data_IF_522233402382
#
_entry.id   IF_522233402382
#
_cell.length_a   1.000
_cell.length_b   1.000
_cell.length_c   1.000
_cell.angle_alpha   90.00
_cell.angle_beta   90.00
_cell.angle_gamma   90.00
#
_symmetry.space_group_name_H-M   'P 1'
#
loop_
_entity.id
_entity.type
_entity.pdbx_description
1 polymer ?
#
# COMPACT_ATOMS: atom_id res chain seq x y z
N UNK A 1 24.98 -19.21 -6.62
CA UNK A 1 26.92 -19.51 -5.62
C UNK A 1 26.34 -18.74 -4.44
N UNK A 2 27.14 -19.18 -3.60
CA UNK A 2 27.62 -18.57 -1.98
C UNK A 2 27.66 -16.64 -2.58
N UNK A 3 28.52 -16.81 -3.40
CA UNK A 3 29.27 -14.84 -3.34
C UNK A 3 27.96 -14.62 -4.73
N UNK A 4 26.64 -15.07 -4.58
CA UNK A 4 25.66 -14.02 -4.85
C UNK A 4 24.90 -13.34 -3.69
N UNK A 5 25.28 -14.06 -2.47
CA UNK A 5 25.05 -13.39 -1.35
C UNK A 5 25.54 -12.34 -0.58
N UNK A 6 24.78 -11.22 -0.76
CA UNK A 6 25.59 -9.68 0.14
C UNK A 6 25.43 -10.11 1.03
N UNK A 7 24.35 -10.29 2.16
CA UNK A 7 24.10 -10.13 3.25
C UNK A 7 23.81 -11.39 4.14
N UNK A 8 24.45 -11.37 5.18
CA UNK A 8 23.56 -12.57 6.08
C UNK A 8 23.15 -11.84 7.48
N UNK A 9 21.75 -12.03 7.48
CA UNK A 9 21.32 -11.67 8.83
C UNK A 9 21.57 -12.60 9.37
N UNK A 10 22.03 -12.44 10.19
CA UNK A 10 22.93 -13.98 11.17
C UNK A 10 22.08 -14.43 12.43
N UNK A 11 22.23 -15.54 13.42
CA UNK A 11 21.40 -15.98 14.36
C UNK A 11 21.49 -14.71 15.41
N UNK A 12 22.78 -14.67 15.65
CA UNK A 12 23.67 -13.36 15.99
C UNK A 12 23.04 -13.24 18.26
N UNK A 13 23.33 -14.00 18.54
CA UNK A 13 22.63 -13.86 19.84
C UNK A 13 23.34 -13.22 20.86
N UNK A 14 24.61 -12.98 20.42
CA UNK A 14 25.63 -12.47 21.53
C UNK A 14 25.98 -12.93 22.20
N UNK A 15 26.19 -14.49 22.01
CA UNK A 15 26.61 -15.15 23.24
C UNK A 15 28.08 -15.69 23.24
N UNK A 16 28.98 -15.95 24.13
CA UNK A 16 30.40 -15.96 24.17
C UNK A 16 30.50 -17.11 23.15
N UNK A 17 30.03 -18.37 23.18
CA UNK A 17 30.03 -19.80 22.12
C UNK A 17 29.21 -19.29 21.04
N UNK A 18 28.64 -18.88 21.03
CA UNK A 18 27.36 -19.02 19.45
C UNK A 18 27.97 -18.24 18.39
N UNK A 19 28.10 -17.03 19.00
CA UNK A 19 28.66 -16.05 17.75
C UNK A 19 30.26 -16.14 17.10
N UNK A 20 31.24 -16.65 17.52
CA UNK A 20 31.75 -17.28 17.07
C UNK A 20 32.02 -18.72 16.44
N UNK A 21 31.32 -19.38 16.41
CA UNK A 21 30.74 -20.76 15.68
C UNK A 21 29.78 -20.39 14.57
N UNK A 22 29.50 -19.59 14.71
CA UNK A 22 28.57 -19.23 13.85
C UNK A 22 29.45 -18.10 12.90
N UNK A 23 30.12 -17.33 13.05
CA UNK A 23 31.12 -16.61 12.14
C UNK A 23 31.86 -17.07 11.26
N UNK A 24 32.20 -18.59 12.12
CA UNK A 24 33.33 -19.69 11.38
C UNK A 24 32.67 -20.33 10.84
N UNK A 25 31.60 -20.37 10.52
CA UNK A 25 30.79 -21.06 9.74
C UNK A 25 30.43 -20.18 8.36
N UNK A 26 30.22 -18.83 8.54
CA UNK A 26 30.18 -18.19 7.65
C UNK A 26 31.05 -17.90 6.61
N UNK A 27 32.48 -17.37 7.43
CA UNK A 27 33.79 -18.00 6.56
C UNK A 27 34.09 -19.00 5.63
N UNK A 28 33.78 -19.99 6.29
CA UNK A 28 33.84 -21.36 5.71
C UNK A 28 33.54 -21.73 4.96
N UNK A 29 32.05 -20.89 4.20
CA UNK A 29 31.41 -21.05 3.58
C UNK A 29 31.09 -19.69 2.44
N UNK A 30 30.34 -18.36 2.90
CA UNK A 30 30.54 -17.81 2.04
C UNK A 30 31.76 -16.90 2.21
N UNK A 31 32.54 -16.59 2.92
CA UNK A 31 33.76 -15.92 2.86
C UNK A 31 34.80 -17.07 2.14
N UNK A 32 34.88 -17.56 1.45
CA UNK A 32 35.79 -18.24 0.24
C UNK A 32 35.34 -18.07 -0.72
N UNK A 33 36.26 -17.49 -1.57
CA UNK A 33 36.58 -17.59 -2.88
C UNK A 33 36.17 -16.02 -3.35
N UNK A 34 35.90 -14.82 -2.30
CA UNK A 34 35.30 -13.65 -2.62
C UNK A 34 36.19 -12.94 -2.71
N UNK A 35 35.47 -11.92 -3.45
CA UNK A 35 36.50 -10.71 -4.36
C UNK A 35 36.80 -9.82 -2.94
N UNK A 36 38.00 -8.94 -3.13
CA UNK A 36 38.16 -8.17 -1.95
C UNK A 36 37.42 -7.01 -1.80
N UNK A 37 36.71 -6.54 -2.84
CA UNK A 37 35.62 -5.11 -2.76
C UNK A 37 34.35 -5.90 -2.73
N UNK A 38 34.13 -6.94 -2.41
CA UNK A 38 32.76 -7.49 -2.21
C UNK A 38 32.33 -8.37 -0.97
N UNK A 39 32.93 -8.45 -0.05
CA UNK A 39 32.95 -9.14 1.56
C UNK A 39 31.24 -9.49 1.38
N UNK A 40 31.43 -10.43 2.04
CA UNK A 40 29.87 -10.99 3.15
C UNK A 40 29.43 -9.64 4.03
N UNK A 41 28.54 -8.83 3.91
CA UNK A 41 28.19 -8.18 5.55
C UNK A 41 27.12 -8.94 6.24
N UNK A 42 27.69 -9.09 7.47
CA UNK A 42 27.07 -9.63 8.21
C UNK A 42 26.44 -8.73 9.29
N UNK A 43 24.79 -9.06 9.54
CA UNK A 43 24.54 -7.94 10.68
C UNK A 43 23.48 -9.16 11.79
N UNK A 44 23.37 -8.26 12.91
CA UNK A 44 21.74 -8.83 13.45
C UNK A 44 20.85 -7.88 13.94
N UNK A 45 19.57 -8.63 14.02
CA UNK A 45 18.28 -7.71 14.50
C UNK A 45 18.51 -7.48 15.66
N UNK A 46 19.03 -8.40 16.28
CA UNK A 46 18.75 -9.08 18.01
C UNK A 46 19.94 -7.41 18.37
N UNK A 47 20.58 -7.09 17.70
CA UNK A 47 21.49 -5.90 18.26
C UNK A 47 20.62 -4.84 18.54
N UNK A 48 19.14 -4.65 17.50
CA UNK A 48 17.97 -3.39 18.17
C UNK A 48 17.23 -3.90 19.08
N UNK A 49 17.15 -4.52 18.56
CA UNK A 49 15.46 -5.39 19.40
C UNK A 49 15.52 -6.65 20.46
N UNK A 50 16.65 -6.98 20.97
CA UNK A 50 17.26 -8.31 21.54
C UNK A 50 16.55 -9.51 20.71
N UNK A 51 16.40 -10.57 21.64
CA UNK A 51 16.43 -11.43 21.07
C UNK A 51 14.46 -12.17 21.44
N UNK A 52 13.51 -11.87 20.69
CA UNK A 52 12.45 -12.42 20.20
C UNK A 52 11.88 -13.57 20.55
N UNK A 53 12.79 -14.24 20.91
CA UNK A 53 12.62 -15.89 20.99
C UNK A 53 11.82 -16.15 19.78
N UNK A 54 10.73 -16.90 19.66
CA UNK A 54 9.83 -18.09 18.48
C UNK A 54 9.64 -16.77 17.38
N UNK A 55 9.59 -15.08 17.24
CA UNK A 55 9.69 -14.41 16.29
C UNK A 55 10.94 -13.65 16.30
N UNK A 56 12.29 -14.19 16.36
CA UNK A 56 13.90 -14.22 15.81
C UNK A 56 14.08 -14.23 14.41
N UNK A 57 13.39 -15.73 14.01
CA UNK A 57 13.91 -15.61 12.38
C UNK A 57 12.57 -14.43 12.01
N UNK A 58 11.19 -14.65 11.61
CA UNK A 58 10.87 -13.87 10.98
C UNK A 58 11.04 -12.39 11.29
N UNK A 59 11.56 -11.73 12.11
CA UNK A 59 12.22 -10.45 12.45
C UNK A 59 13.43 -10.09 11.32
N UNK A 60 14.08 -11.34 11.79
CA UNK A 60 15.50 -10.99 10.87
C UNK A 60 15.10 -10.74 9.36
N UNK A 61 13.96 -11.72 8.51
CA UNK A 61 13.05 -11.99 7.48
C UNK A 61 12.56 -10.34 7.69
N UNK A 62 12.47 -10.05 8.54
CA UNK A 62 11.03 -8.11 8.09
C UNK A 62 12.19 -7.18 7.83
N UNK A 63 13.26 -7.47 8.50
CA UNK A 63 14.88 -6.23 8.37
C UNK A 63 15.52 -6.82 7.19
N UNK A 64 15.65 -8.07 6.72
CA UNK A 64 15.96 -8.14 5.33
C UNK A 64 15.41 -7.42 4.28
N UNK A 65 14.05 -7.60 4.25
CA UNK A 65 12.82 -7.68 2.90
C UNK A 65 12.96 -6.05 3.56
N UNK A 66 12.78 -5.02 4.55
CA UNK A 66 12.78 -3.54 4.45
C UNK A 66 14.28 -3.18 3.98
N UNK A 67 15.21 -4.19 4.54
CA UNK A 67 17.06 -3.33 3.91
C UNK A 67 16.60 -3.15 2.06
N UNK A 68 15.86 -4.20 1.62
CA UNK A 68 16.20 -4.36 -0.05
C UNK A 68 15.38 -3.72 -0.68
N UNK A 69 14.07 -3.53 -0.10
CA UNK A 69 13.20 -2.13 -0.33
C UNK A 69 13.48 -0.90 -0.28
N UNK A 70 14.50 -0.89 0.67
CA UNK A 70 14.75 0.67 0.59
C UNK A 70 15.97 0.94 0.29
N UNK A 71 16.79 -0.18 -0.74
CA UNK A 71 18.05 -0.23 -0.73
C UNK A 71 19.01 -0.11 0.26
N UNK A 72 18.85 0.07 1.06
CA UNK A 72 20.22 0.01 2.34
C UNK A 72 20.42 -0.96 3.29
N UNK A 73 21.44 -1.62 3.87
CA UNK A 73 21.96 -2.21 4.53
C UNK A 73 21.93 -1.58 6.00
N UNK A 74 20.84 -1.87 7.26
CA UNK A 74 21.01 -1.35 8.75
C UNK A 74 22.34 -1.93 9.19
N UNK A 75 23.00 -0.50 10.22
CA UNK A 75 23.66 -1.45 11.05
C UNK A 75 23.59 -2.52 12.37
N UNK A 76 24.59 -3.30 12.27
CA UNK A 76 24.09 -3.83 13.49
C UNK A 76 25.23 -3.38 14.43
N UNK A 77 24.14 -3.04 16.12
CA UNK A 77 24.88 -2.32 17.30
C UNK A 77 25.57 -3.02 17.59
N UNK A 78 26.63 -2.24 18.79
CA UNK A 78 26.84 -2.58 19.65
C UNK A 78 28.93 -4.13 19.03
N UNK A 79 29.10 -3.56 17.55
CA UNK A 79 30.00 -3.93 17.29
C UNK A 79 31.58 -3.22 17.01
N UNK A 80 31.60 -2.91 18.19
CA UNK A 80 32.78 -1.69 18.59
C UNK A 80 34.37 -2.34 18.16
N UNK A 81 34.14 -3.24 19.12
CA UNK A 81 35.67 -4.00 19.02
C UNK A 81 34.82 -6.16 18.60
N UNK A 82 35.35 -6.35 17.38
CA UNK A 82 35.15 -7.64 17.04
C UNK A 82 35.47 -8.82 17.99
N UNK A 83 34.83 -10.02 18.07
CA UNK A 83 35.45 -10.45 19.17
C UNK A 83 36.74 -11.43 18.91
N UNK A 84 37.88 -11.69 19.37
CA UNK A 84 38.84 -11.97 19.55
C UNK A 84 38.71 -13.41 19.40
N UNK A 85 37.75 -14.28 19.16
CA UNK A 85 37.75 -15.82 18.98
C UNK A 85 37.59 -16.23 17.44
N UNK A 86 37.24 -15.43 17.03
CA UNK A 86 37.42 -15.03 15.18
C UNK A 86 38.20 -14.85 14.39
N UNK A 87 39.21 -15.17 13.40
CA UNK A 87 39.95 -14.41 12.29
C UNK A 87 39.19 -13.83 11.12
N UNK A 88 38.84 -12.78 11.75
CA UNK A 88 38.34 -12.07 10.62
C UNK A 88 39.12 -12.19 9.37
N UNK A 89 40.39 -11.63 9.16
CA UNK A 89 41.34 -11.92 8.72
C UNK A 89 41.12 -12.78 7.28
N UNK A 90 40.79 -14.12 8.11
CA UNK A 90 40.50 -15.27 7.37
C UNK A 90 39.77 -15.76 5.93
N UNK A 91 38.93 -14.25 5.49
CA UNK A 91 37.88 -14.52 4.61
C UNK A 91 37.24 -13.40 4.45
N UNK A 92 36.53 -13.64 3.39
CA UNK A 92 35.46 -12.28 2.98
C UNK A 92 34.07 -11.57 3.92
N UNK A 93 34.39 -11.78 4.82
CA UNK A 93 33.15 -11.68 5.95
C UNK A 93 33.33 -10.13 6.61
N UNK A 94 32.54 -9.11 6.72
CA UNK A 94 32.83 -8.17 7.43
C UNK A 94 31.53 -7.77 8.45
N UNK A 95 32.01 -7.40 9.10
CA UNK A 95 30.60 -6.51 10.09
C UNK A 95 29.70 -5.84 9.74
N UNK A 96 28.47 -5.44 9.63
CA UNK A 96 27.83 -4.26 9.32
C UNK A 96 28.00 -3.14 10.54
N UNK A 97 29.50 -2.76 11.14
CA UNK A 97 29.39 -1.54 12.11
C UNK A 97 28.59 -0.41 11.44
N UNK A 98 28.54 0.03 10.33
CA UNK A 98 27.84 1.43 9.87
C UNK A 98 26.81 0.83 8.60
N UNK A 99 25.69 1.88 8.42
CA UNK A 99 25.05 1.77 7.28
C UNK A 99 25.66 1.53 5.92
N UNK A 100 25.15 1.01 5.30
CA UNK A 100 25.60 0.92 3.69
C UNK A 100 24.73 1.07 2.48
N UNK A 101 24.69 2.03 1.76
CA UNK A 101 24.06 2.05 0.77
C UNK A 101 24.10 0.32 -0.19
N UNK A 102 22.47 -0.53 -0.41
CA UNK A 102 22.81 -1.37 -0.78
C UNK A 102 22.90 -1.32 -2.26
N UNK A 103 23.16 -0.99 -3.64
CA UNK A 103 23.17 -0.80 -4.70
C UNK A 103 22.77 -1.88 -5.38
N UNK A 104 21.79 -2.05 -6.39
CA UNK A 104 22.02 -3.16 -7.37
C UNK A 104 23.64 -3.39 -8.09
N UNK A 105 23.70 -4.25 -8.35
CA UNK A 105 25.08 -4.48 -9.29
C UNK A 105 24.98 -4.94 -10.98
N UNK A 106 24.57 -4.38 -11.86
CA UNK A 106 23.52 -4.45 -12.79
C UNK A 106 21.96 -5.06 -12.64
N UNK A 107 22.11 -6.41 -13.57
CA UNK A 107 21.05 -6.94 -13.43
C UNK A 107 20.82 -7.75 -12.26
N UNK A 108 22.00 -8.06 -11.56
CA UNK A 108 21.93 -8.90 -10.25
C UNK A 108 20.96 -8.44 -9.00
N UNK A 109 19.97 -9.39 -8.97
CA UNK A 109 19.11 -8.94 -7.92
C UNK A 109 19.68 -9.03 -6.72
N UNK A 110 19.02 -8.05 -5.42
CA UNK A 110 20.21 -8.15 -4.08
C UNK A 110 19.66 -9.64 -3.35
N UNK A 111 20.57 -10.41 -2.87
CA UNK A 111 20.37 -11.41 -1.82
C UNK A 111 20.90 -11.46 -0.55
N UNK A 112 20.19 -12.36 0.34
CA UNK A 112 20.88 -12.28 1.41
C UNK A 112 20.02 -13.62 2.56
N UNK A 113 21.25 -13.92 3.31
CA UNK A 113 20.82 -15.46 4.28
C UNK A 113 20.21 -14.86 5.35
N UNK A 114 19.57 -15.41 6.02
CA UNK A 114 18.75 -15.18 7.02
C UNK A 114 19.00 -16.46 7.75
N UNK A 115 19.57 -16.77 8.81
CA UNK A 115 19.89 -17.69 9.64
C UNK A 115 19.35 -17.95 10.99
N UNK A 116 18.80 -19.29 11.40
CA UNK A 116 17.97 -18.88 13.15
C UNK A 116 18.61 -20.15 14.00
N UNK A 117 19.22 -20.26 14.76
CA UNK A 117 19.78 -21.82 15.36
C UNK A 117 19.09 -21.78 16.75
N UNK A 118 18.25 -23.25 16.70
CA UNK A 118 17.32 -22.99 17.96
C UNK A 118 17.87 -23.90 18.94
N UNK A 119 17.52 -23.76 20.09
CA UNK A 119 18.39 -24.26 21.45
C UNK A 119 18.13 -26.17 21.55
N UNK A 120 17.36 -26.71 20.69
CA UNK A 120 16.96 -27.71 20.31
C UNK A 120 18.01 -28.28 19.52
N UNK A 121 18.84 -27.72 19.44
CA UNK A 121 19.83 -28.04 17.87
C UNK A 121 18.89 -28.16 16.51
N UNK A 122 17.69 -27.67 16.20
CA UNK A 122 17.06 -27.49 15.10
C UNK A 122 18.21 -26.13 14.53
N UNK A 123 18.03 -26.47 13.13
CA UNK A 123 19.05 -25.01 12.49
C UNK A 123 18.37 -24.88 11.12
N UNK A 124 18.09 -23.38 10.94
CA UNK A 124 16.92 -22.64 9.54
C UNK A 124 18.36 -21.86 8.97
N UNK A 125 18.14 -21.86 8.00
CA UNK A 125 18.97 -20.90 6.77
C UNK A 125 18.06 -20.99 5.61
N UNK A 126 17.77 -19.27 5.22
CA UNK A 126 16.71 -19.38 4.52
C UNK A 126 17.80 -18.18 3.58
N UNK A 127 17.26 -18.23 2.19
CA UNK A 127 17.93 -17.10 0.89
C UNK A 127 16.60 -16.32 0.55
N UNK A 128 16.87 -15.12 0.58
CA UNK A 128 15.88 -14.27 0.11
C UNK A 128 16.55 -13.42 -1.10
N UNK A 129 15.80 -13.25 -1.99
CA UNK A 129 16.15 -12.59 -3.07
C UNK A 129 15.19 -11.34 -3.19
N UNK A 130 15.94 -10.01 -3.66
CA UNK A 130 14.95 -8.72 -4.28
C UNK A 130 13.28 -9.54 -5.28
N UNK A 131 12.65 -8.66 -4.96
CA UNK A 131 11.61 -8.66 -6.29
C UNK A 131 11.87 -8.62 -7.41
N UNK A 132 11.25 -8.93 -8.40
CA UNK A 132 11.23 -8.24 -9.49
C UNK A 132 11.12 -7.10 -9.87
N UNK A 133 11.46 -6.24 -10.51
CA UNK A 133 11.28 -4.96 -11.06
C UNK A 133 9.76 -4.97 -11.13
N UNK A 134 8.85 -4.18 -10.19
CA UNK A 134 7.73 -3.68 -11.20
C UNK A 134 7.36 -3.10 -12.65
N UNK A 135 6.59 -3.96 -13.39
CA UNK A 135 6.77 -2.95 -14.85
C UNK A 135 5.95 -1.82 -14.43
N UNK A 136 6.78 -1.18 -15.03
CA UNK A 136 5.80 0.48 -15.22
C UNK A 136 4.71 0.32 -15.03
N UNK A 137 3.46 0.86 -14.28
CA UNK A 137 2.43 0.72 -14.46
C UNK A 137 2.08 1.54 -15.78
N UNK A 138 1.34 1.17 -17.08
CA UNK A 138 1.25 2.03 -17.55
C UNK A 138 0.75 3.51 -17.24
N UNK A 139 1.42 4.67 -17.44
CA UNK A 139 1.26 6.06 -17.17
C UNK A 139 -0.21 6.46 -17.96
N UNK A 140 -1.43 6.57 -17.13
CA UNK A 140 -2.85 6.92 -17.25
C UNK A 140 -2.48 7.95 -18.08
N UNK A 141 -2.74 8.13 -19.39
CA UNK A 141 -2.76 9.06 -20.26
C UNK A 141 -3.51 10.50 -19.39
N UNK A 142 -2.74 11.59 -19.33
CA UNK A 142 -3.58 12.64 -18.84
C UNK A 142 -4.79 13.24 -19.60
N UNK A 143 -5.92 12.96 -19.61
CA UNK A 143 -6.91 12.94 -20.25
C UNK A 143 -8.13 11.67 -20.26
N UNK A 144 -7.73 10.45 -19.65
CA UNK A 144 -8.47 9.50 -18.80
C UNK A 144 -9.18 9.97 -18.01
N UNK A 145 -10.26 10.94 -18.11
CA UNK A 145 -11.42 12.14 -17.20
C UNK A 145 -11.26 11.21 -15.95
N UNK A 146 -10.17 11.07 -14.84
CA UNK A 146 -10.39 10.49 -13.12
C UNK A 146 -11.90 10.95 -13.42
N UNK A 147 -12.59 10.05 -12.52
CA UNK A 147 -14.15 10.32 -11.75
C UNK A 147 -14.47 11.32 -11.15
N UNK A 148 -15.42 12.21 -11.63
CA UNK A 148 -15.30 13.85 -10.83
C UNK A 148 -15.88 13.65 -9.68
N UNK A 149 -16.17 12.55 -8.87
CA UNK A 149 -15.82 12.23 -7.64
C UNK A 149 -15.36 10.61 -7.23
N UNK A 150 -14.63 10.70 -6.01
CA UNK A 150 -13.85 9.23 -5.69
C UNK A 150 -14.27 9.21 -4.62
N UNK A 151 -14.99 8.49 -4.02
CA UNK A 151 -15.47 8.06 -2.41
C UNK A 151 -14.26 7.44 -2.05
N UNK A 152 -14.09 7.71 -0.53
CA UNK A 152 -13.23 6.95 0.29
C UNK A 152 -13.79 6.48 1.20
N UNK A 153 -14.09 5.24 1.49
CA UNK A 153 -14.52 3.84 2.17
C UNK A 153 -13.89 4.07 3.56
N UNK A 154 -14.21 3.89 4.59
CA UNK A 154 -13.53 4.03 5.61
C UNK A 154 -14.24 3.18 6.51
N UNK A 155 -14.07 2.28 7.12
CA UNK A 155 -14.49 1.30 8.40
C UNK A 155 -13.76 0.62 9.02
N UNK A 156 -14.73 0.20 10.47
CA UNK A 156 -14.61 -0.66 11.57
C UNK A 156 -15.23 -1.53 12.05
N UNK A 157 -14.76 -2.47 13.65
CA UNK A 157 -15.37 -3.06 14.51
C UNK A 157 -16.05 -2.53 15.46
N UNK A 158 -16.17 -1.00 15.23
CA UNK A 158 -16.59 -0.04 16.50
C UNK A 158 -16.39 1.34 15.81
N UNK A 159 -17.41 1.67 16.28
CA UNK A 159 -17.34 3.62 16.18
C UNK A 159 -15.94 4.04 16.72
N UNK A 160 -15.30 2.93 18.06
CA UNK A 160 -14.22 4.11 17.88
C UNK A 160 -12.89 3.86 17.05
N UNK A 161 -13.22 2.71 16.68
CA UNK A 161 -12.06 2.19 15.90
C UNK A 161 -12.24 2.98 14.47
N UNK A 162 -13.41 2.94 14.02
CA UNK A 162 -13.83 4.04 12.58
C UNK A 162 -13.23 5.93 12.56
N UNK A 163 -13.06 6.11 14.13
CA UNK A 163 -12.44 6.66 14.09
C UNK A 163 -10.62 7.19 14.78
N UNK A 164 -9.86 6.03 14.86
CA UNK A 164 -8.98 5.51 14.94
C UNK A 164 -8.53 5.87 13.41
N UNK A 165 -9.37 4.84 12.58
CA UNK A 165 -9.04 4.70 11.12
C UNK A 165 -8.77 5.60 10.52
N UNK A 166 -9.92 6.79 11.04
CA UNK A 166 -9.90 8.17 10.20
C UNK A 166 -8.42 9.00 10.14
N UNK A 167 -7.90 9.08 11.67
CA UNK A 167 -7.02 9.30 12.21
C UNK A 167 -5.68 8.67 11.17
N UNK A 168 -5.66 7.66 11.35
CA UNK A 168 -3.98 6.84 10.89
C UNK A 168 -4.24 6.89 9.13
N UNK A 169 -5.24 7.28 8.80
CA UNK A 169 -6.02 7.21 7.31
C UNK A 169 -5.59 8.55 6.62
N UNK A 170 -5.45 9.73 7.61
CA UNK A 170 -5.20 10.89 7.17
C UNK A 170 -3.84 11.55 7.38
N UNK A 171 -3.07 10.62 8.18
CA UNK A 171 -1.51 10.96 7.71
C UNK A 171 -0.68 10.03 6.79
N UNK A 172 -1.33 9.44 6.30
CA UNK A 172 -0.70 8.45 5.42
C UNK A 172 -1.05 8.38 3.88
N UNK A 173 -1.96 9.50 3.58
CA UNK A 173 -2.54 9.50 2.13
C UNK A 173 -2.08 11.12 2.04
N UNK A 174 -1.16 11.43 2.69
CA UNK A 174 -1.02 13.18 2.28
C UNK A 174 -0.21 12.76 1.21
N UNK A 175 -0.52 13.45 0.13
CA UNK A 175 0.29 14.25 -1.29
C UNK A 175 -0.02 12.38 -2.78
N UNK A 176 -0.80 11.73 -1.64
CA UNK A 176 -1.06 10.62 -2.57
C UNK A 176 -2.14 10.71 -3.61
N UNK A 177 -2.25 10.08 -4.83
CA UNK A 177 -3.66 10.28 -5.75
C UNK A 177 -4.91 9.92 -4.59
N UNK A 178 -5.70 10.44 -4.90
CA UNK A 178 -7.41 10.10 -4.09
C UNK A 178 -7.99 9.29 -5.06
N UNK A 179 -7.44 8.88 -6.20
CA UNK A 179 -8.55 7.79 -6.90
C UNK A 179 -7.25 6.20 -6.34
N UNK A 180 -6.24 6.44 -6.71
CA UNK A 180 -5.86 5.73 -5.97
C UNK A 180 -5.75 4.69 -4.38
N UNK A 181 -5.88 5.80 -3.77
CA UNK A 181 -6.38 5.70 -2.11
C UNK A 181 -8.02 5.06 -2.02
N UNK A 182 -8.79 5.91 -2.91
CA UNK A 182 -9.98 5.28 -3.08
C UNK A 182 -10.35 3.73 -3.74
N UNK A 183 -9.75 3.66 -4.37
CA UNK A 183 -9.42 2.22 -5.10
C UNK A 183 -8.62 1.04 -3.70
N UNK A 184 -7.95 1.98 -3.19
CA UNK A 184 -7.47 0.69 -2.60
C UNK A 184 -8.08 1.02 -0.86
N UNK A 185 -9.05 2.07 -0.48
CA UNK A 185 -9.70 1.14 0.24
C UNK A 185 -10.81 0.52 0.32
N UNK A 186 -11.31 0.49 -1.03
CA UNK A 186 -12.26 -0.86 -1.09
C UNK A 186 -11.98 -1.68 -2.26
N UNK A 187 -11.03 -1.89 -2.51
CA UNK A 187 -10.63 -3.27 -2.90
C UNK A 187 -9.20 -4.31 -2.41
N UNK A 188 -8.91 -3.12 -1.25
CA UNK A 188 -7.35 -3.96 -0.71
C UNK A 188 -7.99 -4.36 1.09
N UNK A 189 -9.22 -3.25 1.56
CA UNK A 189 -9.33 -3.30 2.56
C UNK A 189 -11.01 -4.14 3.01
N UNK A 190 -11.24 -5.04 4.74
CA UNK A 190 -12.21 -5.36 4.68
C UNK A 190 -13.17 -4.50 4.97
N UNK A 191 -14.46 -4.68 4.77
CA UNK A 191 -15.72 -3.98 5.08
C UNK A 191 -16.57 -4.74 5.86
N UNK A 192 -16.31 -3.40 7.22
CA UNK A 192 -16.83 -3.98 8.29
C UNK A 192 -17.99 -3.05 8.73
N UNK A 193 -18.66 -3.16 10.11
CA UNK A 193 -19.90 -2.50 10.49
C UNK A 193 -19.88 -1.24 10.55
N UNK A 194 -18.86 -0.95 11.11
CA UNK A 194 -19.37 0.61 11.12
C UNK A 194 -18.55 1.41 10.05
N UNK A 195 -19.25 2.25 9.17
CA UNK A 195 -18.79 2.80 7.85
C UNK A 195 -18.91 4.14 7.66
N UNK A 196 -17.92 4.55 7.11
CA UNK A 196 -17.94 6.14 6.59
C UNK A 196 -17.74 6.08 5.30
N UNK A 197 -18.28 6.99 4.62
CA UNK A 197 -18.01 7.17 3.61
C UNK A 197 -17.42 9.13 3.48
N UNK A 198 -16.38 9.30 2.85
CA UNK A 198 -16.05 10.66 2.58
C UNK A 198 -15.95 10.75 1.27
N UNK A 199 -16.37 12.07 0.53
CA UNK A 199 -16.41 12.70 -0.66
C UNK A 199 -15.64 13.77 -0.59
N UNK A 200 -15.07 14.52 -2.19
CA UNK A 200 -14.58 16.20 -2.13
C UNK A 200 -13.37 16.33 -0.94
N UNK A 201 -13.56 17.04 0.37
CA UNK A 201 -12.06 17.23 0.51
C UNK A 201 -12.10 16.24 2.03
N UNK A 202 -11.08 15.46 1.51
CA UNK A 202 -10.91 14.53 2.17
C UNK A 202 -10.34 14.90 3.79
N UNK A 203 -9.62 16.10 3.61
CA UNK A 203 -8.51 16.42 4.90
C UNK A 203 -9.76 16.58 5.66
N UNK A 204 -10.89 17.20 5.71
CA UNK A 204 -12.04 17.82 6.17
C UNK A 204 -12.87 16.60 6.55
N UNK A 205 -12.94 15.91 6.14
CA UNK A 205 -13.86 14.84 5.99
C UNK A 205 -13.41 13.69 7.35
N UNK A 206 -12.43 13.48 6.92
CA UNK A 206 -11.75 12.75 7.72
C UNK A 206 -11.50 13.24 9.18
N UNK A 207 -11.11 14.61 9.39
CA UNK A 207 -10.87 15.19 10.52
C UNK A 207 -12.17 15.18 11.17
N UNK A 208 -13.31 15.58 10.54
CA UNK A 208 -14.85 15.57 11.02
C UNK A 208 -14.84 14.39 11.69
N UNK A 209 -14.42 13.09 10.69
CA UNK A 209 -15.06 11.58 10.79
C UNK A 209 -14.56 11.61 12.28
N UNK A 210 -12.80 11.67 12.52
CA UNK A 210 -11.67 11.36 13.19
C UNK A 210 -12.95 12.11 14.55
N UNK A 211 -13.03 13.46 14.79
CA UNK A 211 -13.60 13.62 16.25
C UNK A 211 -15.13 13.21 16.40
N UNK A 212 -15.46 12.66 15.57
CA UNK A 212 -17.11 12.11 14.93
C UNK A 212 -18.50 13.17 15.05
N UNK A 213 -17.89 14.36 14.56
CA UNK A 213 -18.94 15.44 13.93
C UNK A 213 -19.42 15.31 13.03
N UNK A 214 -20.79 16.03 12.31
CA UNK A 214 -20.96 15.92 11.23
C UNK A 214 -20.93 16.56 10.48
N UNK A 215 -20.62 16.20 8.84
CA UNK A 215 -20.09 17.21 7.91
C UNK A 215 -20.45 17.15 6.74
N UNK A 216 -20.98 17.97 5.88
CA UNK A 216 -21.85 17.71 4.58
C UNK A 216 -21.11 16.48 3.78
N UNK A 217 -19.72 16.24 3.66
CA UNK A 217 -18.97 14.90 2.81
C UNK A 217 -18.70 14.26 3.66
N UNK A 218 -19.64 13.72 4.39
CA UNK A 218 -19.01 12.84 5.30
C UNK A 218 -20.64 11.77 5.60
N UNK A 219 -20.73 10.96 5.19
CA UNK A 219 -21.96 9.73 5.66
C UNK A 219 -21.56 8.61 6.24
N UNK A 220 -21.78 8.45 7.55
CA UNK A 220 -21.75 7.57 8.42
C UNK A 220 -22.39 6.94 8.98
N UNK A 221 -22.04 5.82 9.09
CA UNK A 221 -23.26 4.52 9.70
C UNK A 221 -23.22 3.24 10.52
N UNK A 222 -23.71 2.26 11.00
CA UNK A 222 -23.82 1.05 11.41
C UNK A 222 -24.21 0.05 10.18
N UNK A 223 -23.82 -1.16 9.60
CA UNK A 223 -24.28 -1.64 8.46
C UNK A 223 -25.56 -2.42 9.32
N UNK A 224 -26.46 -2.57 8.80
CA UNK A 224 -27.78 -3.38 9.50
C UNK A 224 -28.07 -4.67 7.93
N UNK A 225 -28.65 -5.17 8.20
CA UNK A 225 -29.85 -5.84 7.33
C UNK A 225 -29.89 -5.87 5.81
N UNK A 226 -29.33 -5.71 4.41
CA UNK A 226 -29.87 -5.25 3.77
C UNK A 226 -31.30 -5.88 3.13
N UNK A 227 -32.19 -5.57 2.70
CA UNK A 227 -32.92 -5.97 2.29
C UNK A 227 -32.82 -5.82 0.62
N UNK A 228 -34.04 -6.52 0.02
CA UNK A 228 -34.08 -5.78 -1.28
C UNK A 228 -34.42 -4.64 -1.91
N UNK A 229 -33.46 -4.19 -2.87
CA UNK A 229 -33.78 -2.77 -3.31
C UNK A 229 -34.99 -2.63 -3.97
N UNK A 230 -35.82 -1.85 -3.82
CA UNK A 230 -36.46 -0.82 -4.55
C UNK A 230 -36.32 0.27 -5.36
N UNK A 231 -36.21 0.50 -6.35
CA UNK A 231 -36.10 1.87 -7.53
C UNK A 231 -37.31 2.46 -7.24
N UNK A 232 -37.74 3.88 -7.35
CA UNK A 232 -39.12 4.58 -7.22
C UNK A 232 -39.39 5.87 -7.48
N UNK A 233 -40.10 5.75 -8.83
CA UNK A 233 -39.82 6.50 -9.78
C UNK A 233 -40.99 7.82 -9.63
N UNK A 234 -40.99 8.74 -9.22
CA UNK A 234 -41.54 9.70 -8.60
C UNK A 234 -42.57 10.39 -9.94
N UNK A 235 -43.30 10.90 -9.66
CA UNK A 235 -44.16 11.51 -11.24
C UNK A 235 -43.62 12.89 -11.02
N UNK A 236 -44.61 14.16 -11.62
CA UNK A 236 -43.86 15.79 -12.00
C UNK A 236 -43.73 16.24 -10.60
N UNK A 237 -42.94 17.15 -10.75
CA UNK A 237 -42.52 17.90 -9.32
C UNK A 237 -41.25 17.83 -9.34
N UNK A 238 -40.17 16.80 -9.28
CA UNK A 238 -39.04 16.84 -9.57
C UNK A 238 -37.62 17.66 -10.29
N UNK A 239 -38.57 17.96 -11.17
CA UNK A 239 -37.46 18.44 -12.63
C UNK A 239 -36.90 20.14 -11.78
N UNK A 240 -35.56 20.28 -12.74
CA UNK A 240 -34.79 21.75 -11.94
C UNK A 240 -33.97 21.94 -13.51
N UNK A 241 -33.64 23.63 -13.35
CA UNK A 241 -32.67 23.63 -14.60
C UNK A 241 -31.43 23.07 -14.86
N UNK A 242 -31.10 22.46 -15.42
CA UNK A 242 -29.51 21.91 -15.57
C UNK A 242 -29.64 20.31 -15.16
N UNK A 243 -30.91 20.03 -15.10
CA UNK A 243 -30.87 18.68 -14.33
C UNK A 243 -30.33 17.40 -16.03
N UNK A 244 -29.44 16.43 -15.12
CA UNK A 244 -29.06 15.74 -16.19
C UNK A 244 -27.38 15.71 -16.75
N UNK A 245 -27.11 17.38 -16.73
CA UNK A 245 -26.39 18.05 -17.77
C UNK A 245 -25.06 17.21 -17.54
N UNK A 246 -24.54 17.69 -15.96
CA UNK A 246 -23.61 17.01 -15.79
C UNK A 246 -23.37 15.70 -15.71
N UNK A 247 -24.08 14.54 -15.33
CA UNK A 247 -24.01 13.47 -15.81
C UNK A 247 -23.73 12.95 -17.43
N UNK A 248 -24.48 13.77 -17.91
CA UNK A 248 -24.30 13.53 -19.51
C UNK A 248 -22.66 13.78 -19.98
N UNK A 249 -22.53 15.10 -19.68
CA UNK A 249 -20.69 15.18 -19.85
C UNK A 249 -19.81 14.26 -19.08
N UNK A 250 -19.94 13.92 -17.93
CA UNK A 250 -19.17 13.34 -17.02
C UNK A 250 -18.97 11.62 -17.25
N UNK A 251 -20.25 11.40 -17.37
CA UNK A 251 -20.69 9.48 -17.41
C UNK A 251 -21.12 9.15 -18.70
N UNK A 252 -20.68 8.39 -19.19
CA UNK A 252 -20.40 7.51 -20.78
C UNK A 252 -22.10 6.53 -20.37
N UNK A 253 -22.06 6.18 -19.44
CA UNK A 253 -23.11 5.18 -19.46
C UNK A 253 -24.70 5.71 -19.11
N UNK A 254 -24.73 7.24 -18.30
CA UNK A 254 -25.24 7.93 -17.91
C UNK A 254 -25.68 8.82 -19.44
N UNK A 255 -25.15 9.37 -20.49
CA UNK A 255 -25.34 9.64 -22.05
C UNK A 255 -25.75 8.98 -22.72
N UNK A 256 -24.83 7.77 -22.74
CA UNK A 256 -25.55 6.87 -23.95
C UNK A 256 -27.09 6.51 -23.58
N UNK A 257 -27.40 6.27 -22.30
CA UNK A 257 -29.12 5.74 -21.84
C UNK A 257 -29.76 7.27 -21.80
N UNK A 258 -29.56 8.51 -22.22
CA UNK A 258 -30.02 9.64 -22.78
C UNK A 258 -30.00 9.62 -24.06
N UNK A 259 -29.27 9.21 -24.98
CA UNK A 259 -29.27 9.79 -26.51
C UNK A 259 -29.81 8.24 -26.58
N UNK A 260 -30.33 6.97 -25.91
CA UNK A 260 -30.77 6.41 -26.53
C UNK A 260 -32.48 6.72 -25.94
N UNK A 261 -33.04 7.29 -25.18
CA UNK A 261 -34.34 8.15 -24.59
C UNK A 261 -34.60 8.69 -25.86
N UNK A 262 -33.59 9.58 -25.96
CA UNK A 262 -33.80 11.22 -27.34
C UNK A 262 -34.14 10.30 -28.49
N UNK A 263 -33.35 8.69 -28.57
CA UNK A 263 -33.82 8.62 -30.42
C UNK A 263 -35.18 7.70 -30.29
N UNK A 264 -36.05 7.43 -29.07
CA UNK A 264 -37.04 6.67 -28.77
C UNK A 264 -38.37 7.81 -28.95
N UNK A 265 -37.74 9.08 -27.93
CA UNK A 265 -38.98 10.00 -28.31
C UNK A 265 -38.93 10.27 -29.52
N UNK A 266 -37.98 10.71 -30.29
CA UNK A 266 -38.12 11.65 -31.36
C UNK A 266 -39.04 11.81 -32.15
N UNK A 267 -39.52 10.45 -32.69
CA UNK A 267 -40.29 10.11 -33.80
C UNK A 267 -42.05 11.18 -33.24
N UNK A 268 -42.10 11.19 -32.05
CA UNK A 268 -42.86 11.94 -31.28
C UNK A 268 -43.20 13.09 -30.81
N UNK A 269 -42.11 13.71 -30.48
CA UNK A 269 -42.14 15.41 -30.46
C UNK A 269 -41.70 15.79 -31.10
N UNK A 270 -41.37 17.39 -31.19
CA UNK A 270 -41.10 17.74 -32.03
C UNK A 270 -39.21 19.14 -31.17
N UNK A 271 -39.11 18.38 -30.37
CA UNK A 271 -38.10 19.17 -29.50
C UNK A 271 -37.01 17.60 -29.25
N UNK A 272 -35.81 18.34 -29.06
CA UNK A 272 -34.78 17.75 -28.18
C UNK A 272 -34.29 17.63 -26.87
N UNK A 273 -34.36 16.51 -26.44
CA UNK A 273 -34.14 16.29 -25.19
C UNK A 273 -32.75 16.73 -24.57
N UNK A 274 -31.83 16.42 -25.09
CA UNK A 274 -30.88 17.25 -24.76
C UNK A 274 -30.34 19.00 -25.04
N UNK A 275 -31.55 19.25 -25.88
CA UNK A 275 -31.83 20.92 -26.12
C UNK A 275 -32.66 21.72 -24.79
N UNK A 276 -33.49 20.75 -24.57
CA UNK A 276 -34.47 21.40 -23.02
C UNK A 276 -33.42 21.23 -21.94
N UNK A 277 -32.76 19.98 -21.61
CA UNK A 277 -32.09 19.41 -20.89
C UNK A 277 -30.64 20.45 -20.19
N UNK A 278 -30.11 21.37 -21.68
CA UNK A 278 -28.83 22.25 -21.53
C UNK A 278 -29.40 24.12 -21.57
N UNK A 279 -30.87 23.85 -21.94
CA UNK A 279 -31.44 25.21 -21.75
C UNK A 279 -31.67 26.05 -22.78
N UNK A 280 -30.95 25.20 -24.20
CA UNK A 280 -30.74 25.70 -25.63
C UNK A 280 -31.63 26.77 -25.83
N UNK A 281 -31.27 27.50 -26.88
CA UNK A 281 -32.17 28.86 -27.36
C UNK A 281 -33.32 28.52 -28.11
N UNK A 282 -34.36 29.13 -27.90
CA UNK A 282 -36.02 27.90 -28.85
C UNK A 282 -36.61 26.48 -28.40
N UNK A 283 -35.44 26.04 -27.46
CA UNK A 283 -35.71 24.88 -26.48
C UNK A 283 -37.30 25.35 -25.57
N UNK A 284 -38.04 24.44 -25.55
CA UNK A 284 -39.70 24.36 -24.63
C UNK A 284 -39.22 24.16 -23.33
N UNK A 285 -39.62 24.68 -22.46
CA UNK A 285 -39.24 25.08 -20.52
C UNK A 285 -39.94 23.41 -20.05
N UNK A 286 -39.12 23.21 -19.09
CA UNK A 286 -39.41 21.86 -18.26
C UNK A 286 -40.19 21.46 -17.70
N UNK A 287 -41.64 22.92 -17.63
CA UNK A 287 -42.37 22.89 -17.39
C UNK A 287 -43.82 22.18 -18.03
N UNK A 288 -43.23 22.23 -19.42
CA UNK A 288 -44.26 22.14 -20.73
C UNK A 288 -44.20 20.74 -21.23
N UNK A 289 -42.87 19.67 -20.69
CA UNK A 289 -42.59 18.63 -21.26
C UNK A 289 -42.54 17.47 -20.34
#
# INVERSE_FOLDING_TARGET
SSAEVDLVEAHGTGTTLGDPIEAQALLATYGREREADRPLWLGSVKSNIAHTQGAAGVAGIMKTVLAMHHGIMPKSLYVGEPSSHVDWSAGGVELLAEERPWTRDGDRPRRAGVSGFGMSGTNAHVILEEAPAAEPAEEVQPGESAPPSVPWLVSARSAAGLRGQAVALAGAVEGLDPADVGWSLLSTRAMLDHRAVVTGDFAAGLGALAEGEPADNVVAGVSGSVGRTVFVFPGQGAQWVGMAVELADQSPVFAERLAECEAAIGAFVDWSLGDVLRCAEGAPSLERV
#
